data_IF_022241569603
#
_entry.id   IF_022241569603
#
_cell.length_a   1.000
_cell.length_b   1.000
_cell.length_c   1.000
_cell.angle_alpha   90.00
_cell.angle_beta   90.00
_cell.angle_gamma   90.00
#
_symmetry.space_group_name_H-M   'P 1'
#
loop_
_entity.id
_entity.type
_entity.pdbx_description
1 polymer ?
#
# COMPACT_ATOMS: atom_id res chain seq x y z
N UNK A 1 -6.55 -14.31 6.66
CA UNK A 1 -7.60 -13.13 7.17
C UNK A 1 -6.88 -11.56 6.71
N UNK A 2 -7.85 -10.83 6.53
CA UNK A 2 -8.26 -9.61 6.60
C UNK A 2 -8.08 -8.82 7.75
N UNK A 3 -7.14 -7.76 8.02
CA UNK A 3 -7.11 -7.01 8.99
C UNK A 3 -7.15 -5.66 9.06
N UNK A 4 -8.30 -4.71 9.58
CA UNK A 4 -8.07 -3.25 9.40
C UNK A 4 -7.04 -3.24 10.07
N UNK A 5 -5.81 -2.34 9.53
CA UNK A 5 -4.46 -1.76 9.95
C UNK A 5 -4.82 -0.86 10.58
N UNK A 6 -5.17 0.30 9.73
CA UNK A 6 -5.12 1.61 9.36
C UNK A 6 -5.97 2.55 8.96
N UNK A 7 -6.27 3.94 9.30
CA UNK A 7 -7.17 4.47 8.76
C UNK A 7 -6.06 5.79 8.11
N UNK A 8 -6.26 6.38 6.90
CA UNK A 8 -5.60 7.45 6.34
C UNK A 8 -6.57 8.55 5.78
N UNK A 9 -6.24 9.65 6.19
CA UNK A 9 -7.25 10.92 5.43
C UNK A 9 -5.79 11.83 4.61
N UNK A 10 -6.01 12.19 3.53
CA UNK A 10 -5.40 12.63 2.87
C UNK A 10 -5.54 14.11 2.89
N UNK A 11 -3.81 14.80 3.35
CA UNK A 11 -3.91 16.08 2.93
C UNK A 11 -3.64 16.79 1.68
N UNK A 12 -3.40 16.14 0.78
CA UNK A 12 -2.82 16.62 -0.11
C UNK A 12 -3.40 15.94 -1.90
N UNK A 13 -3.22 16.34 -3.22
CA UNK A 13 -3.60 15.86 -3.69
C UNK A 13 -2.51 14.56 -4.58
N UNK A 14 -1.54 14.60 -3.93
CA UNK A 14 -0.47 13.92 -4.46
C UNK A 14 -0.23 12.44 -3.27
N UNK A 15 0.46 11.87 -4.07
CA UNK A 15 1.23 10.31 -3.03
C UNK A 15 1.55 10.43 -2.30
N UNK A 16 0.88 10.07 -1.00
CA UNK A 16 0.97 9.67 0.59
C UNK A 16 1.54 8.74 0.85
N UNK A 17 2.47 8.79 1.62
CA UNK A 17 3.10 7.07 2.42
C UNK A 17 2.08 6.66 3.13
N UNK A 18 1.31 5.88 2.77
CA UNK A 18 0.80 5.05 3.81
C UNK A 18 1.02 3.65 4.65
N UNK A 19 1.87 2.79 4.65
CA UNK A 19 2.69 2.09 4.77
C UNK A 19 4.36 1.90 4.20
N UNK A 20 5.47 1.62 5.25
CA UNK A 20 6.26 1.55 5.34
C UNK A 20 6.72 0.26 5.83
N UNK A 21 7.09 -0.86 4.65
CA UNK A 21 7.33 -2.03 5.13
C UNK A 21 8.91 -2.39 4.93
N UNK A 22 9.73 -3.34 5.57
CA UNK A 22 10.92 -3.72 5.49
C UNK A 22 11.59 -5.46 5.77
N UNK A 23 11.90 -5.98 4.51
CA UNK A 23 12.16 -7.35 5.07
C UNK A 23 10.63 -8.04 5.35
N UNK A 24 9.93 -7.68 4.68
CA UNK A 24 8.20 -8.75 4.93
C UNK A 24 8.28 -9.80 4.30
N UNK A 25 7.42 -11.13 4.49
CA UNK A 25 7.14 -11.75 3.56
C UNK A 25 5.74 -10.83 2.65
N UNK A 26 6.13 -11.28 1.52
CA UNK A 26 4.53 -10.97 0.90
C UNK A 26 3.59 -10.96 1.29
N UNK A 27 2.88 -9.69 0.40
CA UNK A 27 1.36 -9.50 1.69
C UNK A 27 0.65 -8.57 0.46
N UNK A 28 -0.71 -8.34 0.87
CA UNK A 28 -1.51 -7.83 0.05
C UNK A 28 -2.29 -6.59 0.75
N UNK A 29 -2.19 -5.29 -0.01
CA UNK A 29 -2.73 -3.93 1.00
C UNK A 29 -4.10 -3.93 0.23
N UNK A 30 -5.19 -3.61 0.46
CA UNK A 30 -6.14 -2.83 -0.44
C UNK A 30 -6.70 -1.60 0.77
N UNK A 31 -7.52 -0.82 0.07
CA UNK A 31 -7.76 0.46 0.50
C UNK A 31 -9.49 0.60 -0.11
N UNK A 32 -10.13 1.19 0.85
CA UNK A 32 -11.53 1.67 0.70
C UNK A 32 -11.25 2.91 1.48
N UNK A 33 -12.36 3.48 0.38
CA UNK A 33 -12.98 3.83 -0.85
C UNK A 33 -11.55 3.45 -1.90
N UNK A 34 -11.97 2.66 -2.85
CA UNK A 34 -10.75 2.37 -4.10
C UNK A 34 -9.93 3.61 -4.41
N UNK A 35 -8.68 3.73 -4.22
CA UNK A 35 -7.94 4.67 -5.05
C UNK A 35 -6.53 4.28 -5.58
N UNK A 36 -5.83 4.90 -6.31
CA UNK A 36 -4.21 4.54 -6.99
C UNK A 36 -3.35 4.35 -5.57
N UNK A 37 -2.83 3.39 -5.86
CA UNK A 37 -1.84 2.60 -5.15
C UNK A 37 -0.49 2.34 -5.99
N UNK A 38 0.42 3.01 -5.41
CA UNK A 38 1.68 2.43 -6.06
C UNK A 38 2.84 2.13 -4.81
N UNK A 39 3.62 1.10 -4.90
CA UNK A 39 4.89 0.46 -4.35
C UNK A 39 6.28 1.10 -5.24
N UNK A 40 7.01 2.04 -3.69
CA UNK A 40 8.51 2.40 -4.28
C UNK A 40 9.23 1.72 -3.61
N UNK A 41 10.22 1.60 -3.70
CA UNK A 41 11.75 1.20 -3.31
C UNK A 41 12.48 3.36 -3.10
N UNK A 42 13.72 3.07 -2.59
CA UNK A 42 14.21 4.01 -2.81
C UNK A 42 14.58 4.61 -4.21
N UNK A 43 14.77 3.88 -5.03
CA UNK A 43 14.98 3.47 -6.21
C UNK A 43 14.13 3.75 -7.24
N UNK A 44 13.08 3.19 -7.08
CA UNK A 44 12.04 2.51 -8.57
C UNK A 44 10.86 2.32 -7.43
N UNK A 45 9.71 2.32 -8.99
CA UNK A 45 8.45 1.99 -8.56
C UNK A 45 8.41 0.53 -9.17
N UNK A 46 7.82 -0.70 -7.74
CA UNK A 46 7.98 -1.47 -8.01
C UNK A 46 6.72 -2.63 -8.19
N UNK A 47 5.69 -1.74 -7.93
CA UNK A 47 4.37 -1.90 -8.68
C UNK A 47 3.06 -0.45 -8.53
N UNK A 48 2.62 -0.68 -9.58
CA UNK A 48 1.10 -0.05 -9.50
C UNK A 48 0.18 -0.06 -9.27
N UNK A 49 -1.07 0.13 -8.89
CA UNK A 49 -2.70 -0.87 -8.98
C UNK A 49 -3.60 0.81 -8.99
N UNK A 50 -4.26 0.61 -9.65
CA UNK A 50 -5.97 2.04 -9.87
C UNK A 50 -6.87 0.99 -9.21
N UNK A 51 -6.93 0.08 -8.37
CA UNK A 51 -7.87 -0.72 -7.88
C UNK A 51 -8.57 -0.57 -6.48
N UNK A 52 -7.31 -0.01 -6.15
CA UNK A 52 -7.38 -0.10 -4.45
C UNK A 52 -6.47 -1.23 -3.72
N UNK A 53 -6.23 -2.23 -4.47
CA UNK A 53 -5.20 -3.09 -3.97
C UNK A 53 -4.26 -3.66 -4.27
N UNK A 54 -2.91 -3.58 -4.17
CA UNK A 54 -1.55 -4.15 -4.67
C UNK A 54 -0.75 -4.78 -3.34
N UNK A 55 -0.47 -5.89 -4.55
CA UNK A 55 0.48 -6.58 -3.49
C UNK A 55 2.18 -6.27 -3.59
N UNK A 56 2.55 -6.56 -2.03
CA UNK A 56 4.04 -5.98 -2.04
C UNK A 56 4.76 -7.05 -1.28
N UNK A 57 5.98 -7.06 -0.80
CA UNK A 57 7.12 -7.79 0.15
C UNK A 57 7.71 -8.85 -0.99
N UNK A 58 8.29 -9.81 -0.51
CA UNK A 58 8.58 -11.05 -1.19
C UNK A 58 10.17 -10.76 -1.37
N UNK A 59 10.60 -11.54 -2.11
CA UNK A 59 11.94 -11.71 -2.05
C UNK A 59 13.01 -10.27 -3.13
N UNK A 60 11.84 -9.55 -3.48
CA UNK A 60 12.08 -7.82 -3.91
C UNK A 60 12.10 -7.23 -2.67
N UNK A 61 12.18 -7.25 -1.19
CA UNK A 61 11.74 -6.66 0.09
C UNK A 61 13.30 -6.47 0.99
N UNK A 62 14.60 -6.79 0.14
CA UNK A 62 15.88 -6.24 0.45
C UNK A 62 16.22 -4.90 0.10
N UNK A 63 15.05 -3.98 0.03
CA UNK A 63 15.22 -2.35 0.16
C UNK A 63 13.92 -2.21 0.91
N UNK A 64 13.73 -1.11 1.52
CA UNK A 64 12.73 -0.38 2.13
C UNK A 64 11.78 -0.45 0.77
N UNK A 65 10.41 -0.64 1.00
CA UNK A 65 9.82 -0.68 0.37
C UNK A 65 8.05 0.77 1.13
N UNK A 66 7.54 1.11 0.14
CA UNK A 66 6.53 2.42 0.77
C UNK A 66 5.89 2.39 -0.19
N UNK A 67 4.57 1.69 0.60
CA UNK A 67 3.24 1.50 -0.51
C UNK A 67 2.43 3.08 -0.50
N UNK A 68 2.34 3.77 -1.02
CA UNK A 68 1.94 5.46 -1.26
C UNK A 68 0.53 5.01 -2.18
N UNK A 69 -0.51 5.92 -1.57
CA UNK A 69 -1.67 6.06 -2.37
C UNK A 69 -2.30 7.63 -2.43
N UNK A 70 -2.68 7.82 -3.43
CA UNK A 70 -3.26 9.12 -3.92
C UNK A 70 -4.82 8.99 -3.70
N UNK A 71 -5.24 10.61 -3.03
CA UNK A 71 -6.73 10.49 -2.99
C UNK A 71 -6.88 11.48 -3.08
N UNK A 72 -8.23 12.18 -2.98
CA UNK A 72 -8.36 14.08 -2.69
C UNK A 72 -8.29 14.26 -1.09
N UNK A 73 -7.73 15.82 -1.25
CA UNK A 73 -7.62 16.17 0.31
C UNK A 73 -9.26 16.11 0.99
N UNK A 74 -9.21 15.89 2.40
CA UNK A 74 -10.09 15.51 3.34
C UNK A 74 -11.00 14.17 2.93
N UNK A 75 -10.44 13.39 2.42
CA UNK A 75 -11.21 11.67 2.00
C UNK A 75 -9.99 11.12 2.83
N UNK A 76 -10.49 10.23 3.36
CA UNK A 76 -10.14 8.94 4.16
C UNK A 76 -10.73 7.81 3.65
N UNK A 77 -9.08 7.09 3.67
CA UNK A 77 -9.33 5.60 3.55
C UNK A 77 -9.00 4.77 4.69
N UNK A 78 -9.84 3.40 4.56
CA UNK A 78 -9.55 2.71 5.52
C UNK A 78 -8.68 1.55 4.54
N UNK A 79 -7.65 1.13 5.32
CA UNK A 79 -6.29 0.26 4.98
C UNK A 79 -6.11 -0.90 5.41
N UNK A 80 -6.69 -1.79 4.47
CA UNK A 80 -6.95 -3.45 4.70
C UNK A 80 -5.57 -3.89 4.38
N UNK A 81 -5.22 -5.29 5.50
CA UNK A 81 -3.87 -5.86 4.55
C UNK A 81 -4.54 -7.38 5.05
N UNK A 82 -3.95 -8.23 4.08
CA UNK A 82 -3.54 -9.38 4.57
C UNK A 82 -2.60 -10.46 4.09
N UNK A 83 -2.45 -11.48 4.56
CA UNK A 83 -1.51 -12.10 3.96
C UNK A 83 -1.81 -12.86 2.78
N UNK A 84 -0.86 -12.99 2.17
CA UNK A 84 -1.09 -14.02 0.96
C UNK A 84 -1.79 -15.31 1.40
N UNK A 85 -2.97 -16.12 0.99
CA UNK A 85 -2.95 -16.95 1.39
C UNK A 85 -2.33 -17.83 0.38
N UNK A 86 -1.63 -18.75 0.92
CA UNK A 86 -0.92 -20.04 0.64
C UNK A 86 -1.15 -20.43 -0.71
N UNK A 87 -0.35 -20.77 -1.34
CA UNK A 87 -0.66 -21.64 -2.80
C UNK A 87 0.74 -22.18 -2.40
#
# INVERSE_FOLDING_TARGET
MTVITATHTFTSNNFETIETAFNIPRRRICVFPRVPLRVRTAFFTTANSNNGCINYGGTASIAVQRVQSKGFPGQTIQIEQSLPVGG
#
